data_IF_098228228025
#
_entry.id   IF_098228228025
#
_cell.length_a   1.000
_cell.length_b   1.000
_cell.length_c   1.000
_cell.angle_alpha   90.00
_cell.angle_beta   90.00
_cell.angle_gamma   90.00
#
_symmetry.space_group_name_H-M   'P 1'
#
loop_
_entity.id
_entity.type
_entity.pdbx_description
1 polymer ?
#
# COMPACT_ATOMS: atom_id res chain seq x y z
N UNK A 1 -46.74 -7.19 47.19
CA UNK A 1 -45.29 -6.75 47.56
C UNK A 1 -45.11 -7.37 46.13
N UNK A 2 -43.54 -6.68 45.46
CA UNK A 2 -42.69 -6.15 44.85
C UNK A 2 -42.28 -7.03 43.48
N UNK A 3 -42.06 -6.64 42.32
CA UNK A 3 -41.48 -7.50 41.41
C UNK A 3 -41.45 -8.86 40.93
N UNK A 4 -41.81 -9.36 39.69
CA UNK A 4 -40.84 -9.78 39.03
C UNK A 4 -41.12 -9.88 37.42
N UNK A 5 -40.17 -9.53 36.68
CA UNK A 5 -39.54 -10.39 35.33
C UNK A 5 -40.91 -9.78 34.13
N UNK A 6 -40.56 -8.37 33.42
CA UNK A 6 -40.73 -8.66 31.60
C UNK A 6 -39.94 -9.46 30.93
N UNK A 7 -40.35 -10.68 30.37
CA UNK A 7 -40.17 -11.69 29.51
C UNK A 7 -40.56 -10.85 28.36
N UNK A 8 -39.46 -10.33 27.90
CA UNK A 8 -39.55 -10.04 26.11
C UNK A 8 -39.15 -11.14 25.34
N UNK A 9 -39.95 -11.68 24.53
CA UNK A 9 -39.91 -13.34 23.99
C UNK A 9 -38.28 -12.65 22.94
N UNK A 10 -37.64 -13.08 22.63
CA UNK A 10 -36.68 -13.45 21.43
C UNK A 10 -37.21 -13.90 19.90
N UNK A 11 -37.51 -12.87 19.83
CA UNK A 11 -37.57 -13.57 18.15
C UNK A 11 -37.61 -12.50 17.30
N UNK A 12 -36.31 -13.64 16.34
CA UNK A 12 -36.22 -12.96 15.18
C UNK A 12 -35.37 -11.09 15.08
N UNK A 13 -34.02 -11.56 14.65
CA UNK A 13 -32.87 -10.97 14.23
C UNK A 13 -31.83 -11.46 13.29
N UNK A 14 -32.31 -11.67 12.23
CA UNK A 14 -31.59 -12.44 11.36
C UNK A 14 -30.41 -11.89 10.59
N UNK A 15 -29.46 -12.24 11.48
CA UNK A 15 -28.26 -12.05 10.17
C UNK A 15 -28.00 -11.67 8.91
N UNK A 16 -28.00 -9.84 9.27
CA UNK A 16 -26.95 -9.09 8.17
C UNK A 16 -25.47 -9.47 8.45
N UNK A 17 -24.91 -10.58 7.93
CA UNK A 17 -23.03 -10.78 8.34
C UNK A 17 -22.78 -11.52 6.72
N UNK A 18 -22.65 -10.90 5.75
CA UNK A 18 -21.94 -11.04 4.59
C UNK A 18 -21.33 -10.06 3.87
N UNK A 19 -20.64 -8.51 3.81
CA UNK A 19 -20.53 -8.17 3.18
C UNK A 19 -18.81 -7.04 3.63
N UNK A 20 -18.24 -8.48 3.76
CA UNK A 20 -16.80 -8.54 4.21
C UNK A 20 -16.38 -8.56 2.82
N UNK A 21 -15.68 -7.23 1.82
CA UNK A 21 -15.19 -7.37 0.74
C UNK A 21 -14.05 -8.24 0.76
N UNK A 22 -13.49 -9.08 0.53
CA UNK A 22 -12.10 -9.48 0.50
C UNK A 22 -11.40 -8.59 -0.41
N UNK A 23 -10.72 -7.71 0.36
CA UNK A 23 -9.35 -6.70 -0.09
C UNK A 23 -8.51 -7.47 -0.48
N UNK A 24 -8.27 -8.12 -1.69
CA UNK A 24 -7.65 -9.18 -2.11
C UNK A 24 -5.88 -8.59 -1.99
N UNK A 25 -5.05 -8.57 -1.34
CA UNK A 25 -4.06 -8.40 -1.74
C UNK A 25 -3.62 -8.38 -3.81
N UNK A 26 -3.41 -7.31 -4.67
CA UNK A 26 -3.16 -7.63 -5.57
C UNK A 26 -2.24 -8.94 -5.56
N UNK A 27 -1.66 -9.98 -6.05
CA UNK A 27 -0.87 -10.84 -5.96
C UNK A 27 -0.04 -10.90 -7.34
N UNK A 28 1.28 -10.55 -6.46
CA UNK A 28 2.73 -9.98 -7.50
C UNK A 28 3.09 -11.65 -7.78
N UNK A 29 2.74 -12.50 -8.85
CA UNK A 29 3.42 -13.98 -9.23
C UNK A 29 5.10 -13.38 -9.36
N UNK A 30 5.48 -12.24 -9.88
CA UNK A 30 6.84 -12.30 -10.40
C UNK A 30 7.57 -11.73 -9.03
N UNK A 31 7.26 -11.03 -8.28
CA UNK A 31 8.04 -10.73 -6.63
C UNK A 31 7.90 -12.45 -6.17
N UNK A 32 6.88 -12.96 -6.05
CA UNK A 32 6.45 -14.10 -5.01
C UNK A 32 7.65 -15.05 -5.86
N UNK A 33 8.01 -15.13 -6.85
CA UNK A 33 8.65 -15.83 -8.14
C UNK A 33 10.37 -16.16 -7.21
N UNK A 34 10.30 -14.34 -7.19
CA UNK A 34 11.22 -14.03 -7.00
C UNK A 34 11.72 -14.27 -5.29
N UNK A 35 11.10 -14.22 -4.28
CA UNK A 35 11.40 -14.17 -3.09
C UNK A 35 11.48 -15.98 -2.45
N UNK A 36 10.69 -16.91 -3.54
CA UNK A 36 10.92 -18.15 -3.26
C UNK A 36 12.23 -18.67 -3.87
N UNK A 37 12.84 -17.95 -4.70
CA UNK A 37 14.03 -18.40 -4.96
C UNK A 37 15.30 -17.44 -4.10
N UNK A 38 15.09 -16.54 -3.31
CA UNK A 38 16.32 -15.83 -2.76
C UNK A 38 16.70 -16.98 -1.36
N UNK A 39 18.27 -16.50 -1.17
CA UNK A 39 18.76 -17.83 -0.20
C UNK A 39 19.80 -16.68 0.87
N UNK A 40 19.97 -15.66 -0.09
CA UNK A 40 20.65 -14.15 0.87
C UNK A 40 19.52 -13.46 1.24
N UNK A 41 19.81 -12.21 1.83
CA UNK A 41 19.17 -10.74 2.22
C UNK A 41 19.49 -9.86 1.31
N UNK A 42 21.17 -10.10 0.64
CA UNK A 42 21.09 -9.43 -0.81
C UNK A 42 20.11 -10.01 -1.91
N UNK A 43 19.75 -11.23 -2.14
CA UNK A 43 18.73 -11.90 -2.67
C UNK A 43 17.32 -11.21 -2.68
N UNK A 44 16.86 -10.90 -1.90
CA UNK A 44 15.37 -10.44 -1.09
C UNK A 44 15.57 -8.95 -1.54
N UNK A 45 16.57 -8.01 -1.17
CA UNK A 45 16.72 -7.25 -1.65
C UNK A 45 16.48 -6.52 -2.73
N UNK A 46 17.39 -7.41 -3.63
CA UNK A 46 17.50 -7.65 -5.07
C UNK A 46 15.87 -7.56 -5.77
N UNK A 47 15.18 -8.73 -5.07
CA UNK A 47 13.61 -8.89 -5.45
C UNK A 47 13.18 -7.82 -5.12
N UNK A 48 12.94 -7.27 -4.17
CA UNK A 48 12.53 -6.23 -4.19
C UNK A 48 12.59 -5.02 -4.34
N UNK A 49 13.84 -4.63 -4.89
CA UNK A 49 14.40 -3.84 -5.73
C UNK A 49 13.99 -3.78 -7.22
N UNK A 50 14.15 -4.87 -7.90
CA UNK A 50 13.52 -5.23 -9.27
C UNK A 50 12.09 -4.87 -9.21
N UNK A 51 11.14 -4.62 -7.93
CA UNK A 51 9.62 -4.91 -8.32
C UNK A 51 9.39 -3.50 -7.95
N UNK A 52 9.66 -2.97 -6.98
CA UNK A 52 9.96 -1.14 -7.03
C UNK A 52 10.30 -0.41 -8.22
N UNK A 53 11.30 -1.00 -9.27
CA UNK A 53 11.46 -0.51 -10.74
C UNK A 53 10.24 -0.63 -11.68
N UNK A 54 9.25 -2.08 -11.27
CA UNK A 54 7.58 -2.24 -12.15
C UNK A 54 6.96 -1.43 -11.38
N UNK A 55 6.98 -0.88 -10.56
CA UNK A 55 5.68 -0.23 -9.56
C UNK A 55 6.21 1.63 -9.59
N UNK A 56 7.33 1.83 -9.87
CA UNK A 56 7.83 3.01 -10.02
C UNK A 56 7.73 3.46 -11.68
N UNK A 57 7.77 2.77 -12.78
CA UNK A 57 7.08 2.98 -13.93
C UNK A 57 5.55 3.07 -14.03
N UNK A 58 4.78 2.41 -13.62
CA UNK A 58 3.40 2.39 -13.41
C UNK A 58 3.14 3.50 -12.13
N UNK A 59 3.91 4.00 -11.29
CA UNK A 59 3.47 4.92 -10.21
C UNK A 59 3.31 6.52 -11.73
N UNK A 60 4.91 6.52 -12.44
CA UNK A 60 4.90 7.44 -13.09
C UNK A 60 4.69 7.95 -14.16
N UNK A 61 3.61 6.40 -14.59
CA UNK A 61 2.54 6.74 -15.56
C UNK A 61 1.24 7.07 -15.58
N UNK A 62 1.22 6.90 -14.09
CA UNK A 62 -0.08 7.31 -13.34
C UNK A 62 -0.16 8.86 -13.22
N UNK A 63 1.29 9.19 -12.92
CA UNK A 63 1.49 10.31 -12.38
C UNK A 63 1.43 11.35 -13.64
N UNK A 64 1.68 11.03 -14.51
CA UNK A 64 1.65 12.06 -15.80
C UNK A 64 0.15 11.75 -16.48
N UNK A 65 -0.39 10.96 -16.27
CA UNK A 65 -1.92 11.29 -16.68
C UNK A 65 -2.55 11.88 -15.54
N UNK A 66 -2.37 11.53 -14.85
CA UNK A 66 -2.95 12.60 -13.55
C UNK A 66 -2.71 14.11 -13.69
N UNK A 67 -1.35 14.41 -13.88
CA UNK A 67 -0.69 15.41 -14.10
C UNK A 67 -1.31 16.49 -15.32
N UNK A 68 -1.58 15.51 -16.04
CA UNK A 68 -2.58 16.01 -18.12
C UNK A 68 -3.56 16.25 -17.70
N UNK A 69 -5.08 15.44 -16.98
CA UNK A 69 -5.97 15.38 -16.11
C UNK A 69 -6.55 17.01 -15.54
N UNK A 70 -5.75 17.57 -14.98
CA UNK A 70 -5.62 18.48 -13.67
C UNK A 70 -5.09 19.97 -14.66
N UNK A 71 -5.69 21.09 -14.50
CA UNK A 71 -5.44 22.18 -14.88
C UNK A 71 -5.33 23.05 -13.53
N UNK A 72 -4.26 24.44 -13.92
CA UNK A 72 -4.13 25.45 -12.84
C UNK A 72 -3.51 25.19 -11.65
N UNK A 73 -4.01 26.04 -10.49
CA UNK A 73 -3.61 25.57 -8.86
C UNK A 73 -3.62 23.76 -8.76
N UNK A 74 -4.45 23.05 -9.10
CA UNK A 74 -4.54 21.23 -9.02
C UNK A 74 -3.18 20.68 -9.54
N UNK A 75 -2.89 21.20 -10.25
CA UNK A 75 -1.49 20.62 -11.26
C UNK A 75 -0.61 21.35 -10.30
N UNK A 76 -0.38 22.08 -10.07
CA UNK A 76 0.84 23.04 -8.90
C UNK A 76 1.12 21.79 -7.65
N UNK A 77 -0.43 21.81 -7.15
CA UNK A 77 -0.54 21.09 -5.83
C UNK A 77 -0.29 19.62 -5.91
N UNK A 78 -0.83 19.14 -6.84
CA UNK A 78 -0.21 17.52 -7.20
C UNK A 78 1.00 17.47 -6.94
N UNK A 79 1.99 18.31 -8.05
CA UNK A 79 3.34 18.16 -7.66
C UNK A 79 4.25 18.38 -6.47
N UNK A 80 3.27 19.68 -5.96
CA UNK A 80 4.10 19.60 -4.58
C UNK A 80 4.16 18.17 -3.53
N UNK A 81 2.42 18.35 -3.91
CA UNK A 81 1.87 16.54 -3.00
C UNK A 81 2.97 15.17 -3.14
N UNK A 82 3.33 15.14 -4.60
CA UNK A 82 4.08 14.47 -4.98
C UNK A 82 5.98 14.47 -4.78
N UNK A 83 6.45 15.51 -4.32
CA UNK A 83 7.22 15.67 -3.86
C UNK A 83 7.64 15.60 -2.44
N UNK A 84 6.60 15.85 -1.78
CA UNK A 84 6.68 15.75 -0.15
C UNK A 84 6.70 14.09 -0.11
N UNK A 85 5.82 13.38 -1.05
CA UNK A 85 5.25 12.14 -0.81
C UNK A 85 6.93 11.55 -0.96
N UNK A 86 7.88 12.04 -2.09
CA UNK A 86 8.68 10.86 -1.88
C UNK A 86 9.86 11.19 -1.09
N UNK A 87 9.51 12.53 -0.26
CA UNK A 87 10.69 13.23 0.77
C UNK A 87 10.18 12.37 1.80
N UNK A 88 8.72 11.72 2.15
CA UNK A 88 8.05 11.15 2.91
C UNK A 88 8.68 9.26 3.00
N UNK A 89 8.43 8.56 1.95
CA UNK A 89 8.89 7.89 1.29
C UNK A 89 10.44 7.24 2.01
N UNK A 90 11.03 8.49 1.32
CA UNK A 90 12.87 8.07 2.00
C UNK A 90 12.66 8.17 3.00
N UNK A 91 12.40 9.37 3.79
CA UNK A 91 12.64 9.06 5.66
C UNK A 91 11.92 8.19 6.09
N UNK A 92 10.51 7.89 6.04
CA UNK A 92 9.90 6.79 6.31
C UNK A 92 10.25 5.40 6.26
N UNK A 93 10.89 5.07 5.20
CA UNK A 93 11.64 3.88 4.65
C UNK A 93 13.40 4.06 5.11
N UNK A 94 13.90 4.95 5.11
CA UNK A 94 15.26 5.31 5.90
C UNK A 94 15.44 4.74 7.25
N UNK A 95 13.92 5.38 8.04
CA UNK A 95 13.86 4.98 9.72
C UNK A 95 13.15 3.07 9.68
N UNK A 96 12.64 2.50 8.95
CA UNK A 96 12.54 1.24 9.38
C UNK A 96 13.73 0.43 8.84
N UNK A 97 14.55 1.02 7.67
CA UNK A 97 15.74 0.36 7.13
C UNK A 97 16.51 0.36 8.61
N UNK A 98 16.50 1.15 9.41
CA UNK A 98 17.71 1.20 10.75
C UNK A 98 17.11 0.65 11.41
N UNK A 99 16.38 -0.07 12.43
CA UNK A 99 15.80 -0.35 13.33
C UNK A 99 16.93 -1.32 14.30
N UNK A 100 17.42 -1.93 13.73
CA UNK A 100 18.71 -2.76 14.78
C UNK A 100 19.76 -2.89 14.06
N UNK A 101 20.58 -2.40 12.88
CA UNK A 101 21.99 -2.56 12.55
C UNK A 101 21.74 -3.70 11.93
N UNK A 102 21.21 -4.79 12.06
CA UNK A 102 20.90 -5.89 11.39
C UNK A 102 21.04 -6.08 10.12
N UNK A 103 21.45 -7.20 8.66
CA UNK A 103 20.72 -7.21 7.39
C UNK A 103 19.74 -7.06 7.41
N UNK A 104 18.51 -7.60 7.70
CA UNK A 104 17.14 -7.06 8.00
C UNK A 104 16.34 -6.15 7.62
N UNK A 105 17.21 -5.22 8.26
CA UNK A 105 16.89 -3.98 8.22
C UNK A 105 16.91 -3.08 6.47
N UNK A 106 17.93 -4.07 6.29
CA UNK A 106 17.72 -3.67 4.52
C UNK A 106 16.72 -4.61 3.62
N UNK A 107 16.31 -5.50 4.14
CA UNK A 107 14.81 -6.10 3.82
C UNK A 107 13.87 -5.92 3.96
N UNK A 108 13.39 -4.87 4.97
CA UNK A 108 12.66 -4.16 5.43
C UNK A 108 12.49 -2.66 5.06
N UNK A 109 13.83 -1.82 4.74
CA UNK A 109 13.44 -1.02 4.05
C UNK A 109 13.00 -0.90 2.57
N UNK A 110 13.79 -1.93 2.21
CA UNK A 110 13.17 -1.79 0.46
C UNK A 110 11.83 -2.48 0.16
N UNK A 111 11.24 -3.40 1.16
CA UNK A 111 10.17 -4.07 1.26
C UNK A 111 9.12 -2.27 1.42
N UNK A 112 9.77 -1.69 2.45
CA UNK A 112 8.92 -0.07 2.41
C UNK A 112 8.46 0.97 1.03
N UNK A 113 10.07 0.72 0.42
CA UNK A 113 9.62 1.36 -0.38
C UNK A 113 9.00 0.87 -1.46
N UNK A 114 8.86 -0.50 -1.89
CA UNK A 114 8.15 -0.48 -2.87
C UNK A 114 6.23 -0.76 -2.75
N UNK A 115 6.41 -1.11 -1.69
CA UNK A 115 4.90 -1.29 -0.75
C UNK A 115 4.20 0.39 -0.49
N UNK A 116 5.20 1.46 -0.72
CA UNK A 116 4.50 2.78 -0.49
C UNK A 116 4.45 3.41 -2.31
N UNK A 117 5.66 2.44 -2.84
CA UNK A 117 5.56 2.79 -4.25
C UNK A 117 4.33 2.12 -5.21
N UNK A 118 3.76 1.15 -4.85
CA UNK A 118 2.77 0.47 -4.83
C UNK A 118 1.51 1.27 -5.14
N UNK A 119 1.45 1.23 -3.42
CA UNK A 119 0.50 2.01 -3.03
C UNK A 119 0.34 3.96 -3.95
N UNK A 120 0.92 4.58 -4.34
CA UNK A 120 1.00 5.50 -4.71
C UNK A 120 0.81 5.40 -6.05
N UNK A 121 1.03 4.47 -6.40
CA UNK A 121 1.10 3.90 -8.24
C UNK A 121 -0.79 3.94 -8.29
N UNK A 122 -1.66 3.41 -6.92
CA UNK A 122 -2.68 3.12 -6.94
C UNK A 122 -3.74 4.38 -6.78
N UNK A 123 -2.89 5.34 -5.51
CA UNK A 123 -3.58 6.29 -5.96
C UNK A 123 -3.76 7.35 -6.65
N UNK A 124 -2.67 7.48 -7.29
CA UNK A 124 -2.77 8.25 -9.09
C UNK A 124 -3.62 7.78 -9.71
N UNK A 125 -3.65 6.50 -9.59
CA UNK A 125 -4.29 5.69 -10.81
C UNK A 125 -5.90 6.12 -10.62
N UNK A 126 -6.64 6.63 -9.31
CA UNK A 126 -7.60 6.85 -8.65
C UNK A 126 -8.46 7.96 -8.74
N UNK A 127 -6.75 8.72 -9.16
CA UNK A 127 -7.40 10.51 -9.36
C UNK A 127 -7.58 11.00 -10.52
N UNK A 128 -7.76 9.23 -11.68
CA UNK A 128 -8.05 9.79 -12.88
C UNK A 128 -9.44 9.08 -13.48
N UNK A 129 -9.29 8.33 -12.18
CA UNK A 129 -10.79 7.02 -12.48
C UNK A 129 -10.18 5.57 -13.64
N UNK A 130 -10.47 4.84 -13.88
CA UNK A 130 -10.04 3.89 -15.00
C UNK A 130 -10.20 4.34 -16.37
#
# INVERSE_FOLDING_TARGET
MNRKHLLVPFAASALLLALCGTASADENPALKKCMDGANTTADMVDCNTKETKVQDARLNTAYKAAMTAMEGNRKQQLQDVQRQWIKFRDANCGFIGSATGGTIDQVNGSGCVLDMTQTRAQELENLVGP
#
